data_IF_845676188368
#
_entry.id   IF_845676188368
#
_cell.length_a   1.000
_cell.length_b   1.000
_cell.length_c   1.000
_cell.angle_alpha   90.00
_cell.angle_beta   90.00
_cell.angle_gamma   90.00
#
_symmetry.space_group_name_H-M   'P 1'
#
loop_
_entity.id
_entity.type
_entity.pdbx_description
1 polymer ?
#
# COMPACT_ATOMS: atom_id res chain seq x y z
N UNK A 1 -40.42 16.80 -44.78
CA UNK A 1 -40.93 17.08 -43.18
C UNK A 1 -41.02 15.53 -42.74
N UNK A 2 -40.93 15.08 -41.56
CA UNK A 2 -41.18 14.04 -40.84
C UNK A 2 -40.30 12.42 -41.08
N UNK A 3 -39.85 11.59 -40.37
CA UNK A 3 -39.41 11.84 -39.06
C UNK A 3 -38.43 10.89 -38.66
N UNK A 4 -37.53 11.00 -38.07
CA UNK A 4 -36.93 10.03 -37.68
C UNK A 4 -36.66 9.44 -36.23
N UNK A 5 -36.97 8.21 -36.34
CA UNK A 5 -37.19 7.41 -35.23
C UNK A 5 -36.08 6.45 -35.04
N UNK A 6 -34.58 6.83 -34.20
CA UNK A 6 -33.76 6.72 -34.12
C UNK A 6 -34.68 5.82 -32.76
N UNK A 7 -34.48 4.75 -32.32
CA UNK A 7 -34.72 4.01 -30.89
C UNK A 7 -33.11 4.13 -29.70
N UNK A 8 -33.34 5.31 -29.01
CA UNK A 8 -32.34 5.30 -27.74
C UNK A 8 -32.78 3.98 -27.21
N UNK A 9 -31.82 2.75 -27.30
CA UNK A 9 -31.92 1.71 -26.06
C UNK A 9 -31.05 2.06 -24.82
N UNK A 10 -32.00 2.73 -23.60
CA UNK A 10 -31.53 2.93 -22.48
C UNK A 10 -30.84 2.19 -21.94
N UNK A 11 -29.73 1.48 -22.17
CA UNK A 11 -28.87 0.67 -20.98
C UNK A 11 -28.50 1.66 -19.65
N UNK A 12 -29.34 2.33 -18.97
CA UNK A 12 -28.79 2.86 -17.40
C UNK A 12 -28.20 1.29 -17.11
N UNK A 13 -26.70 0.81 -17.47
CA UNK A 13 -25.85 0.25 -16.24
C UNK A 13 -25.71 1.03 -15.37
N UNK A 14 -26.21 1.91 -14.49
CA UNK A 14 -25.38 2.28 -13.17
C UNK A 14 -25.25 0.92 -12.71
N UNK A 15 -24.18 0.26 -12.61
CA UNK A 15 -23.58 -0.35 -11.79
C UNK A 15 -23.14 0.71 -10.81
N UNK A 16 -23.56 1.00 -10.06
CA UNK A 16 -23.19 1.02 -8.74
C UNK A 16 -22.07 -0.09 -8.17
N UNK A 17 -21.00 -0.41 -8.23
CA UNK A 17 -20.36 -0.86 -7.62
C UNK A 17 -20.55 -0.82 -6.32
N UNK A 18 -21.64 -1.84 -5.94
CA UNK A 18 -22.30 -1.77 -4.24
C UNK A 18 -20.36 -2.35 -3.32
N UNK A 19 -20.29 -0.89 -2.52
CA UNK A 19 -19.42 -1.44 -2.13
C UNK A 19 -19.45 -2.66 -0.65
N UNK A 20 -18.26 -3.62 -1.24
CA UNK A 20 -18.58 -4.70 -0.81
C UNK A 20 -16.97 -4.63 -0.23
N UNK A 21 -17.14 -4.85 1.49
CA UNK A 21 -16.25 -4.74 2.03
C UNK A 21 -14.84 -5.94 2.41
N UNK A 22 -15.77 -7.48 1.91
CA UNK A 22 -15.06 -8.73 1.58
C UNK A 22 -14.31 -8.53 0.41
N UNK A 23 -14.56 -7.82 -0.65
CA UNK A 23 -13.49 -7.98 -1.89
C UNK A 23 -12.54 -6.67 -1.83
N UNK A 24 -12.55 -5.62 -1.02
CA UNK A 24 -11.69 -5.09 -0.70
C UNK A 24 -10.39 -5.24 0.63
N UNK A 25 -10.91 -6.11 1.15
CA UNK A 25 -9.78 -7.04 2.19
C UNK A 25 -9.65 -8.39 1.38
N UNK A 26 -10.21 -8.77 0.26
CA UNK A 26 -8.99 -9.99 -0.06
C UNK A 26 -8.29 -9.51 -1.06
N UNK A 27 -8.51 -8.04 -1.72
CA UNK A 27 -7.53 -7.30 -2.95
C UNK A 27 -6.58 -6.73 -1.63
N UNK A 28 -6.64 -6.07 -0.80
CA UNK A 28 -5.12 -5.58 -0.14
C UNK A 28 -4.56 -7.10 0.66
N UNK A 29 -5.31 -8.15 1.07
CA UNK A 29 -4.45 -9.07 1.62
C UNK A 29 -3.39 -9.52 -0.19
N UNK A 30 -4.28 -9.89 -1.53
CA UNK A 30 -3.63 -9.85 -2.46
C UNK A 30 -2.11 -9.02 -2.87
N UNK A 31 -2.86 -7.62 -2.83
CA UNK A 31 -1.59 -6.61 -3.07
C UNK A 31 0.13 -6.56 -1.97
N UNK A 32 -1.01 -7.06 -0.39
CA UNK A 32 0.36 -7.13 0.41
C UNK A 32 1.04 -8.22 0.42
N UNK A 33 0.32 -9.37 0.36
CA UNK A 33 1.42 -10.66 -0.05
C UNK A 33 2.18 -10.47 -1.12
N UNK A 34 1.83 -9.78 -2.13
CA UNK A 34 2.55 -9.72 -3.34
C UNK A 34 4.05 -8.77 -2.92
N UNK A 35 3.50 -7.95 -2.37
CA UNK A 35 4.74 -6.76 -2.11
C UNK A 35 5.99 -6.63 -0.78
N UNK A 36 5.29 -7.72 -0.17
CA UNK A 36 6.30 -8.64 0.79
C UNK A 36 7.27 -8.67 0.29
N UNK A 37 6.99 -9.82 -0.45
CA UNK A 37 8.56 -10.77 -1.01
C UNK A 37 8.90 -10.16 -1.90
N UNK A 38 8.12 -9.35 -2.41
CA UNK A 38 9.40 -8.28 -4.12
C UNK A 38 10.52 -7.42 -3.14
N UNK A 39 11.40 -6.97 -3.57
CA UNK A 39 12.26 -6.19 -3.51
C UNK A 39 11.69 -5.18 -3.98
N UNK A 40 11.93 -5.29 -5.80
CA UNK A 40 11.38 -4.11 -6.66
C UNK A 40 10.04 -3.54 -6.31
N UNK A 41 9.36 -2.56 -6.59
CA UNK A 41 7.90 -1.93 -6.52
C UNK A 41 7.30 -1.96 -8.01
N UNK A 42 6.73 -2.68 -8.12
CA UNK A 42 5.46 -2.66 -9.42
C UNK A 42 3.77 -2.71 -9.29
N UNK A 43 3.58 -2.57 -10.58
CA UNK A 43 2.03 -2.23 -10.91
C UNK A 43 1.89 -3.02 -10.35
N UNK A 44 0.33 -2.97 -9.20
CA UNK A 44 -0.12 -3.68 -8.88
C UNK A 44 0.26 -4.14 -7.14
N UNK A 45 1.56 -3.94 -6.32
CA UNK A 45 1.80 -3.72 -5.16
C UNK A 45 1.54 -2.85 -4.37
N UNK A 46 1.36 -3.07 -3.31
CA UNK A 46 1.14 -2.08 -2.00
C UNK A 46 2.12 -1.33 -1.96
N UNK A 47 2.24 -0.09 -1.84
CA UNK A 47 3.53 0.78 -1.35
C UNK A 47 2.71 1.74 0.12
N UNK A 48 3.59 2.30 0.88
CA UNK A 48 3.23 3.37 1.84
C UNK A 48 3.62 4.70 1.55
N UNK A 49 3.18 5.64 1.79
CA UNK A 49 3.15 7.01 1.91
C UNK A 49 3.84 7.70 3.38
N UNK A 50 5.43 8.27 3.12
CA UNK A 50 5.61 9.07 4.17
C UNK A 50 5.36 10.27 4.43
N UNK A 51 5.12 11.08 3.23
CA UNK A 51 5.10 12.27 3.64
C UNK A 51 3.67 12.33 2.99
N UNK A 52 2.44 13.27 3.71
CA UNK A 52 1.03 13.65 3.69
C UNK A 52 1.43 14.43 2.54
N UNK A 53 0.15 14.42 1.73
CA UNK A 53 -0.76 15.47 1.02
C UNK A 53 -2.32 15.20 1.13
N UNK A 54 -2.58 16.36 1.93
CA UNK A 54 -3.92 15.86 1.96
C UNK A 54 -5.15 16.52 0.77
N UNK A 55 -4.29 17.30 -0.21
CA UNK A 55 -5.20 17.56 -1.50
C UNK A 55 -5.60 16.95 -2.06
N UNK A 56 -4.90 16.10 -2.29
CA UNK A 56 -4.68 14.63 -3.30
C UNK A 56 -5.37 13.32 -2.46
N UNK A 57 -5.44 13.82 -0.77
CA UNK A 57 -5.83 12.40 0.17
C UNK A 57 -4.92 11.33 -0.40
N UNK A 58 -3.67 11.84 0.06
CA UNK A 58 -2.27 11.10 0.65
C UNK A 58 -2.39 11.09 1.60
N UNK A 59 -2.46 10.62 3.24
CA UNK A 59 -2.09 9.94 4.53
C UNK A 59 -0.82 9.48 4.62
N UNK A 60 -0.43 9.98 5.52
CA UNK A 60 0.82 9.32 6.25
C UNK A 60 0.62 8.37 6.45
N UNK A 61 1.84 6.94 6.56
CA UNK A 61 1.77 5.83 7.09
C UNK A 61 0.14 4.46 6.80
N UNK A 62 0.18 5.43 5.54
CA UNK A 62 -1.04 4.66 5.11
C UNK A 62 -0.78 4.02 3.91
N UNK A 63 -1.06 2.62 3.73
CA UNK A 63 -0.51 1.88 2.17
C UNK A 63 -2.09 2.38 1.02
N UNK A 64 -1.39 1.97 0.01
CA UNK A 64 -1.95 2.43 -1.33
C UNK A 64 -1.48 1.31 -2.53
N UNK A 65 -2.92 1.03 -3.09
CA UNK A 65 -2.13 0.48 -4.13
C UNK A 65 -1.82 0.92 -5.08
N UNK A 66 -0.45 0.68 -5.90
CA UNK A 66 0.11 0.91 -7.33
C UNK A 66 -0.43 0.69 -8.87
N UNK A 67 -1.44 1.54 -9.54
CA UNK A 67 -2.24 1.33 -10.27
C UNK A 67 -1.24 1.55 -11.52
N UNK A 68 -0.55 2.26 -11.78
CA UNK A 68 0.38 2.35 -12.75
C UNK A 68 1.72 3.30 -12.79
N UNK A 69 2.40 2.87 -13.28
CA UNK A 69 4.01 3.64 -13.26
C UNK A 69 4.16 4.60 -14.70
N UNK A 70 4.26 5.68 -14.87
CA UNK A 70 5.05 5.88 -15.86
C UNK A 70 6.08 7.37 -16.02
N UNK A 71 7.07 7.44 -16.97
CA UNK A 71 7.52 8.90 -16.90
C UNK A 71 6.96 9.40 -17.87
N UNK A 72 7.04 10.90 -18.00
CA UNK A 72 6.87 11.75 -18.07
C UNK A 72 7.76 12.38 -18.84
N UNK A 73 7.89 13.06 -20.43
CA UNK A 73 9.03 13.58 -20.77
C UNK A 73 8.37 15.23 -21.85
N UNK A 74 9.00 15.96 -21.83
CA UNK A 74 9.02 17.21 -23.04
C UNK A 74 9.53 16.94 -24.30
N UNK A 75 8.98 16.48 -24.98
CA UNK A 75 9.82 16.66 -26.77
C UNK A 75 9.26 17.60 -27.00
N UNK A 76 10.78 18.76 -27.32
CA UNK A 76 11.11 19.81 -27.79
C UNK A 76 10.48 19.30 -29.29
N UNK A 77 11.00 18.66 -30.13
CA UNK A 77 10.83 18.20 -31.61
C UNK A 77 9.43 18.52 -31.88
N UNK A 78 8.72 17.83 -31.30
CA UNK A 78 7.34 17.62 -31.42
C UNK A 78 6.34 18.74 -30.20
N UNK A 79 6.43 19.20 -29.83
CA UNK A 79 6.34 20.28 -28.80
C UNK A 79 5.17 19.48 -28.24
N UNK A 80 5.21 17.99 -27.68
CA UNK A 80 4.18 17.54 -27.21
C UNK A 80 4.75 16.50 -25.73
N UNK A 81 3.93 16.14 -24.57
CA UNK A 81 4.11 15.79 -23.97
C UNK A 81 4.32 14.07 -23.98
N UNK A 82 5.26 13.21 -24.53
CA UNK A 82 5.82 12.05 -24.43
C UNK A 82 4.99 11.39 -22.83
N UNK A 83 4.04 10.06 -23.12
CA UNK A 83 4.07 9.14 -21.64
C UNK A 83 4.89 8.19 -21.74
N UNK A 84 5.86 7.50 -21.22
CA UNK A 84 6.24 6.19 -21.26
C UNK A 84 5.90 5.84 -20.06
N UNK A 85 5.34 4.15 -20.47
CA UNK A 85 4.84 3.18 -18.83
C UNK A 85 6.41 2.58 -19.05
N UNK A 86 6.76 2.10 -17.53
CA UNK A 86 7.21 1.47 -17.16
C UNK A 86 6.71 0.57 -16.19
N UNK A 87 7.55 -0.30 -15.41
CA UNK A 87 6.64 -1.56 -14.76
C UNK A 87 7.19 -1.56 -13.75
N UNK A 88 8.73 -0.73 -13.43
CA UNK A 88 9.39 -0.97 -12.00
C UNK A 88 9.40 0.46 -11.50
N UNK A 89 9.94 0.83 -10.28
CA UNK A 89 10.10 2.16 -10.19
C UNK A 89 11.95 2.42 -9.97
N UNK A 90 12.74 1.07 -10.26
CA UNK A 90 13.94 1.24 -10.41
C UNK A 90 14.87 0.82 -11.79
N UNK A 91 13.75 0.70 -12.65
CA UNK A 91 13.97 0.75 -14.05
C UNK A 91 14.35 1.90 -14.69
N UNK A 92 15.30 1.74 -15.13
CA UNK A 92 16.05 3.01 -16.31
C UNK A 92 15.04 4.24 -17.29
N UNK A 93 14.67 5.31 -16.41
CA UNK A 93 14.29 6.14 -17.07
C UNK A 93 14.78 6.93 -18.08
N UNK A 94 13.76 7.48 -18.85
CA UNK A 94 14.81 8.18 -20.36
C UNK A 94 15.33 9.50 -19.34
N UNK A 95 16.35 9.97 -19.66
CA UNK A 95 16.38 11.52 -19.42
C UNK A 95 16.12 12.67 -19.55
N UNK A 96 15.84 13.60 -18.90
CA UNK A 96 14.94 14.54 -18.64
C UNK A 96 13.39 14.31 -18.21
N UNK A 97 13.17 13.23 -18.04
CA UNK A 97 12.06 12.85 -17.64
C UNK A 97 11.66 12.69 -16.10
N UNK A 98 10.74 13.34 -16.19
CA UNK A 98 9.52 12.84 -14.70
C UNK A 98 9.49 11.68 -14.58
N UNK A 99 9.07 11.00 -13.10
CA UNK A 99 8.33 9.52 -12.95
C UNK A 99 6.65 10.06 -11.91
N UNK A 100 6.09 9.49 -12.50
CA UNK A 100 4.76 9.67 -11.65
C UNK A 100 4.03 8.37 -11.94
N UNK A 101 3.46 8.01 -10.61
CA UNK A 101 2.75 6.87 -10.19
C UNK A 101 1.32 7.04 -10.07
N UNK A 102 0.37 6.26 -9.94
CA UNK A 102 -0.79 6.30 -9.83
C UNK A 102 -1.29 5.30 -9.15
N UNK A 103 -1.64 6.37 -7.95
CA UNK A 103 -2.13 5.37 -6.22
C UNK A 103 -3.30 5.41 -5.70
N UNK A 104 -3.80 4.56 -5.66
CA UNK A 104 -5.72 4.02 -5.33
C UNK A 104 -5.82 2.85 -4.03
N UNK A 105 -6.49 3.86 -2.76
CA UNK A 105 -6.62 3.49 -1.64
C UNK A 105 -8.71 3.37 -1.52
N UNK A 106 -8.93 2.31 -1.85
CA UNK A 106 -11.20 2.05 -1.74
C UNK A 106 -11.49 2.94 -0.47
N UNK A 107 -10.54 2.58 0.52
CA UNK A 107 -10.86 3.36 2.06
C UNK A 107 -10.64 5.03 1.73
N UNK A 108 -9.71 6.09 0.84
CA UNK A 108 -9.53 7.48 1.01
C UNK A 108 -10.26 7.53 -0.33
N UNK A 109 -9.82 6.96 -1.56
CA UNK A 109 -10.10 7.71 -2.89
C UNK A 109 -11.29 6.85 -3.53
N UNK A 110 -11.79 7.48 -3.88
CA UNK A 110 -13.07 7.45 -5.31
C UNK A 110 -12.60 7.27 -6.93
N UNK A 111 -11.52 7.67 -6.49
CA UNK A 111 -10.60 7.64 -7.83
C UNK A 111 -9.51 7.47 -7.89
N UNK A 112 -8.53 7.04 -8.41
CA UNK A 112 -7.29 6.76 -8.50
C UNK A 112 -6.12 7.95 -8.93
N UNK A 113 -5.48 8.97 -7.94
CA UNK A 113 -5.02 9.97 -7.96
C UNK A 113 -2.84 9.65 -8.65
N UNK A 114 -3.13 10.09 -9.55
CA UNK A 114 -1.50 10.69 -9.71
C UNK A 114 -0.46 11.74 -8.41
N UNK A 115 0.77 11.10 -8.17
CA UNK A 115 1.49 11.95 -7.74
C UNK A 115 3.04 11.35 -8.65
N UNK A 116 3.82 12.11 -7.68
CA UNK A 116 4.97 12.08 -8.18
C UNK A 116 6.07 11.19 -6.62
N UNK A 117 6.48 10.21 -7.02
CA UNK A 117 6.64 9.06 -5.93
C UNK A 117 7.90 9.77 -4.99
N UNK A 118 8.75 11.38 -4.80
CA UNK A 118 9.52 11.60 -4.61
C UNK A 118 8.56 12.60 -3.23
N UNK A 119 7.49 13.52 -4.15
CA UNK A 119 6.63 14.22 -3.24
C UNK A 119 5.74 13.34 -2.10
N UNK A 120 5.68 12.36 -2.45
CA UNK A 120 4.99 11.44 -1.22
C UNK A 120 5.82 10.34 -0.30
N UNK A 121 7.19 10.68 -0.23
CA UNK A 121 7.98 9.85 -0.20
C UNK A 121 7.58 8.47 -0.11
N UNK A 122 7.43 7.36 -1.17
CA UNK A 122 7.08 6.33 -1.71
C UNK A 122 7.97 5.75 -0.94
N UNK A 123 7.16 4.11 -0.57
CA UNK A 123 7.97 3.29 0.83
C UNK A 123 7.71 1.77 0.59
N UNK A 124 8.79 0.81 0.38
CA UNK A 124 7.81 -0.10 -0.14
C UNK A 124 7.59 -1.06 1.40
N UNK A 125 6.35 -1.51 1.61
CA UNK A 125 6.49 -2.70 1.93
C UNK A 125 7.44 -3.74 2.84
N UNK A 126 7.91 -4.35 2.07
CA UNK A 126 9.05 -4.94 2.86
C UNK A 126 9.85 -4.27 3.64
N UNK A 127 10.12 -3.04 3.22
CA UNK A 127 11.17 -2.08 4.07
C UNK A 127 10.72 -1.60 5.66
N UNK A 128 9.24 -1.60 5.71
CA UNK A 128 8.30 -0.98 6.52
C UNK A 128 8.39 -2.21 7.50
N UNK A 129 8.10 -3.60 7.19
CA UNK A 129 7.81 -4.67 7.53
C UNK A 129 9.28 -4.87 8.46
N UNK A 130 10.58 -4.42 7.39
CA UNK A 130 11.75 -5.02 8.10
C UNK A 130 12.54 -3.70 9.18
N UNK A 131 11.87 -2.49 9.08
CA UNK A 131 11.96 -1.14 10.12
C UNK A 131 11.44 -1.96 11.45
N UNK A 132 9.71 -2.57 10.92
CA UNK A 132 8.82 -3.12 12.40
C UNK A 132 9.54 -3.79 13.01
N UNK A 133 10.21 -5.00 11.97
CA UNK A 133 11.10 -6.14 12.64
C UNK A 133 11.72 -5.90 13.84
N UNK A 134 13.23 -4.84 12.93
CA UNK A 134 13.87 -4.50 13.79
C UNK A 134 13.62 -3.89 14.95
N UNK A 135 12.75 -3.12 15.20
CA UNK A 135 12.30 -2.23 16.37
C UNK A 135 11.81 -3.26 17.61
N UNK A 136 10.94 -4.18 17.09
CA UNK A 136 10.27 -5.17 17.89
C UNK A 136 11.36 -6.34 18.71
N UNK A 137 12.41 -6.46 18.08
CA UNK A 137 13.78 -7.28 18.74
C UNK A 137 13.99 -7.00 20.05
N UNK A 138 14.02 -6.01 20.54
CA UNK A 138 14.26 -5.54 22.06
C UNK A 138 12.62 -5.82 23.07
N UNK A 139 11.77 -6.05 22.49
CA UNK A 139 10.76 -6.40 23.50
C UNK A 139 10.34 -7.50 23.04
N UNK A 140 10.19 -8.52 22.17
CA UNK A 140 10.79 -9.90 21.92
C UNK A 140 11.53 -10.59 22.83
N UNK A 141 12.44 -10.08 22.96
CA UNK A 141 13.94 -10.55 23.92
C UNK A 141 13.37 -10.33 25.34
N UNK A 142 12.35 -9.73 25.74
CA UNK A 142 11.76 -9.64 27.08
C UNK A 142 10.67 -10.23 27.33
N UNK A 143 9.78 -10.34 26.53
CA UNK A 143 8.96 -11.33 26.30
C UNK A 143 9.35 -12.82 26.76
N UNK A 144 10.33 -13.26 25.67
CA UNK A 144 10.74 -14.58 26.01
C UNK A 144 11.49 -15.18 26.91
N UNK A 145 12.36 -13.84 27.62
CA UNK A 145 12.57 -14.07 29.07
C UNK A 145 11.73 -14.20 30.15
N UNK A 146 10.65 -13.33 30.34
CA UNK A 146 9.16 -13.75 31.34
C UNK A 146 8.93 -15.12 30.55
N UNK A 147 8.52 -15.16 29.34
CA UNK A 147 7.65 -16.82 29.15
C UNK A 147 8.93 -17.77 29.61
N UNK A 148 10.13 -17.46 29.70
CA UNK A 148 11.05 -18.82 30.37
C UNK A 148 11.05 -18.69 32.05
N UNK A 149 11.23 -17.83 32.19
CA UNK A 149 10.89 -17.60 33.74
C UNK A 149 9.61 -17.74 34.03
N UNK A 150 8.56 -17.90 33.70
CA UNK A 150 7.24 -18.43 34.06
C UNK A 150 7.13 -19.71 33.09
N UNK A 151 7.30 -20.23 32.72
CA UNK A 151 7.59 -21.80 32.29
C UNK A 151 8.30 -22.97 33.27
N UNK A 152 9.76 -22.03 33.57
CA UNK A 152 10.65 -22.79 34.72
C UNK A 152 10.09 -22.47 36.25
N UNK A 153 9.21 -21.05 36.42
CA UNK A 153 8.79 -21.47 37.88
C UNK A 153 7.40 -22.44 37.98
N UNK A 154 6.81 -22.12 37.14
CA UNK A 154 5.65 -23.00 36.84
C UNK A 154 5.75 -24.49 37.06
N UNK A 155 6.55 -24.85 36.69
CA UNK A 155 7.57 -26.47 36.64
C UNK A 155 7.83 -26.90 38.00
N UNK A 156 8.47 -25.66 38.60
CA UNK A 156 9.44 -26.25 40.14
C UNK A 156 8.27 -25.88 41.47
N UNK A 157 7.15 -25.25 40.83
CA UNK A 157 6.74 -24.45 41.82
C UNK A 157 4.73 -25.17 42.08
N UNK A 158 4.65 -25.68 40.92
CA UNK A 158 3.21 -25.89 40.78
C UNK A 158 2.37 -24.64 40.96
N UNK A 159 2.64 -23.75 40.96
CA UNK A 159 1.90 -21.97 41.62
C UNK A 159 2.01 -21.24 39.92
N UNK A 160 1.13 -20.33 40.15
CA UNK A 160 0.47 -19.48 39.05
C UNK A 160 1.62 -18.04 39.26
N UNK A 161 1.96 -17.33 38.52
CA UNK A 161 2.57 -15.86 38.77
C UNK A 161 2.12 -15.05 39.71
N UNK A 162 1.14 -15.38 40.17
CA UNK A 162 0.85 -14.45 40.94
C UNK A 162 1.30 -14.73 42.68
N UNK A 163 1.89 -16.12 42.56
CA UNK A 163 2.08 -16.60 44.04
C UNK A 163 3.47 -16.43 44.42
N UNK A 164 3.90 -16.02 43.30
CA UNK A 164 5.43 -15.51 43.10
C UNK A 164 5.74 -14.02 43.45
N UNK A 165 5.01 -13.45 43.67
CA UNK A 165 4.66 -11.71 43.47
C UNK A 165 3.86 -11.29 45.21
N UNK A 166 3.14 -12.10 45.48
CA UNK A 166 2.63 -11.41 46.87
C UNK A 166 2.54 -12.53 48.04
N UNK A 167 3.12 -13.60 47.35
CA UNK A 167 3.28 -14.95 48.45
C UNK A 167 2.02 -15.52 49.10
N UNK A 168 2.27 -16.42 50.16
CA UNK A 168 1.55 -16.77 50.70
C UNK A 168 1.43 -15.67 52.03
#
# INVERSE_FOLDING_TARGET
MQSAALRMSNNDDSNEDAYNPRDNFGRELRGFQASVFKEDIEVGDMVVCKIPNPDLGIYENTSYELKSIYSQSFDEDTQSIVKAQIKGLNDDIPPGSTLYVTLFSPNVHKEAVVVSPQEVGLSSVKTELGDAAWLAVPGFFWVFVASSFYNTYHERTGGNFLDAFWGR
#
